data_IF_226278761172
#
_entry.id   IF_226278761172
#
_cell.length_a   1.000
_cell.length_b   1.000
_cell.length_c   1.000
_cell.angle_alpha   90.00
_cell.angle_beta   90.00
_cell.angle_gamma   90.00
#
_symmetry.space_group_name_H-M   'P 1'
#
loop_
_entity.id
_entity.type
_entity.pdbx_description
1 polymer ?
#
# COMPACT_ATOMS: atom_id res chain seq x y z
N UNK A 1 25.23 3.16 -27.11
CA UNK A 1 23.37 2.89 -27.04
C UNK A 1 23.00 1.34 -26.17
N UNK A 2 23.68 0.90 -26.28
CA UNK A 2 23.65 -0.44 -25.53
C UNK A 2 23.22 -0.16 -23.99
N UNK A 3 23.21 0.50 -23.68
CA UNK A 3 23.47 0.69 -22.07
C UNK A 3 22.27 1.29 -21.79
N UNK A 4 21.49 2.24 -22.50
CA UNK A 4 20.16 2.03 -22.10
C UNK A 4 18.75 1.31 -22.11
N UNK A 5 19.04 0.74 -23.44
CA UNK A 5 18.35 -0.71 -23.91
C UNK A 5 18.04 -1.85 -23.17
N UNK A 6 19.49 -1.64 -22.02
CA UNK A 6 19.71 -2.83 -21.07
C UNK A 6 18.65 -2.44 -19.88
N UNK A 7 18.82 -1.07 -19.74
CA UNK A 7 17.97 -0.40 -18.20
C UNK A 7 16.65 -0.18 -18.76
N UNK A 8 15.86 0.05 -19.91
CA UNK A 8 14.55 -0.42 -20.49
C UNK A 8 14.49 -1.79 -20.15
N UNK A 9 14.89 -3.23 -20.64
CA UNK A 9 14.26 -4.21 -20.19
C UNK A 9 14.04 -4.26 -18.43
N UNK A 10 15.55 -4.15 -18.25
CA UNK A 10 15.63 -4.03 -16.48
C UNK A 10 13.80 -3.69 -15.79
N UNK A 11 13.69 -2.68 -16.55
CA UNK A 11 12.48 -1.63 -15.63
C UNK A 11 11.52 -2.48 -15.96
N UNK A 12 11.28 -3.02 -17.20
CA UNK A 12 9.88 -3.57 -17.66
C UNK A 12 10.07 -4.62 -16.77
N UNK A 13 11.12 -6.00 -16.58
CA UNK A 13 11.06 -7.04 -16.19
C UNK A 13 10.30 -6.81 -14.40
N UNK A 14 11.21 -5.73 -14.07
CA UNK A 14 11.01 -5.29 -12.53
C UNK A 14 9.60 -5.23 -12.41
N UNK A 15 8.77 -3.71 -13.39
CA UNK A 15 7.18 -3.29 -13.15
C UNK A 15 6.51 -4.72 -13.37
N UNK A 16 6.51 -5.89 -14.38
CA UNK A 16 5.30 -6.46 -14.91
C UNK A 16 5.89 -7.88 -14.10
N UNK A 17 6.97 -8.54 -13.62
CA UNK A 17 7.29 -9.64 -12.77
C UNK A 17 7.36 -9.50 -11.36
N UNK A 18 7.99 -8.63 -11.17
CA UNK A 18 8.17 -8.78 -9.68
C UNK A 18 7.45 -8.25 -8.97
N UNK A 19 7.23 -7.18 -9.29
CA UNK A 19 6.42 -6.11 -8.33
C UNK A 19 4.80 -6.81 -8.22
N UNK A 20 4.14 -7.30 -8.75
CA UNK A 20 3.14 -8.53 -8.83
C UNK A 20 2.98 -9.42 -7.55
N UNK A 21 4.75 -9.91 -7.37
CA UNK A 21 5.36 -11.34 -6.38
C UNK A 21 5.87 -10.93 -5.37
N UNK A 22 6.18 -9.84 -4.67
CA UNK A 22 5.95 -9.50 -4.03
C UNK A 22 7.09 -7.50 -3.43
N UNK A 23 6.42 -6.90 -3.27
CA UNK A 23 6.63 -5.58 -2.93
C UNK A 23 8.12 -5.43 -2.17
N UNK A 24 9.55 -4.81 -2.85
CA UNK A 24 10.63 -5.31 -1.47
C UNK A 24 10.78 -3.62 -1.53
N UNK A 25 11.57 -3.11 -0.39
CA UNK A 25 12.29 -1.89 0.00
C UNK A 25 13.16 -1.50 -1.12
N UNK A 26 13.83 -2.61 -1.55
CA UNK A 26 14.86 -2.61 -2.30
C UNK A 26 14.38 -2.44 -3.85
N UNK A 27 13.75 -3.41 -4.38
CA UNK A 27 13.21 -2.26 -5.72
C UNK A 27 13.02 -0.80 -5.60
N UNK A 28 12.09 -0.20 -4.77
CA UNK A 28 11.73 1.12 -4.23
C UNK A 28 13.57 1.70 -4.29
N UNK A 29 14.42 0.92 -3.93
CA UNK A 29 15.20 2.09 -3.63
C UNK A 29 15.89 2.09 -5.11
N UNK A 30 16.25 0.57 -5.69
CA UNK A 30 16.25 0.51 -7.46
C UNK A 30 15.65 1.95 -8.30
N UNK A 31 14.30 1.61 -8.00
CA UNK A 31 13.90 2.48 -8.87
C UNK A 31 14.07 4.10 -8.30
N UNK A 32 14.27 4.68 -7.57
CA UNK A 32 14.83 5.70 -6.78
C UNK A 32 15.89 6.36 -7.80
N UNK A 33 17.05 4.81 -7.64
CA UNK A 33 18.22 5.15 -8.15
C UNK A 33 18.54 4.94 -9.71
N UNK A 34 17.83 4.51 -10.38
CA UNK A 34 17.42 4.46 -11.98
C UNK A 34 16.81 5.76 -12.18
N UNK A 35 15.45 6.60 -11.53
CA UNK A 35 15.42 7.71 -11.74
C UNK A 35 16.17 8.89 -11.83
N UNK A 36 17.21 8.75 -10.22
CA UNK A 36 18.64 9.80 -10.92
C UNK A 36 19.24 9.67 -11.28
N UNK A 37 19.80 8.60 -12.28
CA UNK A 37 19.91 8.60 -13.22
C UNK A 37 19.64 9.15 -14.63
N UNK A 38 18.50 9.00 -14.87
CA UNK A 38 18.13 9.57 -16.03
C UNK A 38 17.51 10.82 -16.00
N UNK A 39 18.23 11.47 -14.56
CA UNK A 39 17.73 12.90 -14.54
C UNK A 39 19.02 13.87 -14.98
N UNK A 40 20.03 12.80 -14.14
CA UNK A 40 21.19 13.43 -14.29
C UNK A 40 21.71 13.03 -16.35
N UNK A 41 21.16 12.08 -16.64
CA UNK A 41 21.52 12.04 -17.67
C UNK A 41 20.95 13.07 -19.22
N UNK A 42 19.79 13.24 -18.32
CA UNK A 42 18.83 14.13 -19.37
C UNK A 42 19.56 16.07 -18.73
N UNK A 43 20.15 16.01 -17.46
CA UNK A 43 20.06 17.36 -17.72
C UNK A 43 22.26 17.83 -18.05
N UNK A 44 22.72 16.21 -18.30
CA UNK A 44 23.97 16.46 -19.26
C UNK A 44 24.18 16.82 -20.38
N UNK A 45 22.83 15.76 -20.56
CA UNK A 45 22.37 15.92 -22.23
C UNK A 45 22.08 17.75 -22.98
N UNK A 46 20.92 17.77 -22.20
CA UNK A 46 20.53 19.70 -22.02
C UNK A 46 21.86 20.86 -22.07
N UNK A 47 22.72 20.45 -21.05
CA UNK A 47 24.13 20.98 -20.52
C UNK A 47 24.78 21.18 -21.91
N UNK A 48 25.21 19.85 -22.41
CA UNK A 48 25.89 19.48 -23.81
C UNK A 48 25.49 20.36 -25.06
N UNK A 49 24.04 20.70 -24.87
CA UNK A 49 23.26 21.09 -26.32
C UNK A 49 23.53 22.59 -25.88
N UNK A 50 23.12 23.31 -25.07
CA UNK A 50 23.25 24.60 -24.07
C UNK A 50 24.87 25.24 -24.45
N UNK A 51 25.90 24.37 -24.40
CA UNK A 51 27.21 24.49 -24.47
C UNK A 51 28.02 24.19 -25.93
N UNK A 52 26.93 23.95 -26.90
CA UNK A 52 27.44 23.38 -28.01
C UNK A 52 27.81 24.68 -28.92
N UNK A 53 29.14 25.27 -29.70
CA UNK A 53 29.49 26.62 -29.87
C UNK A 53 28.46 26.23 -31.35
N UNK A 54 27.67 27.56 -31.88
CA UNK A 54 27.69 27.31 -33.21
C UNK A 54 28.01 26.93 -34.80
N UNK A 55 29.08 27.30 -34.31
CA UNK A 55 30.38 26.59 -35.52
C UNK A 55 30.10 25.28 -36.08
N UNK A 56 29.63 24.52 -34.90
CA UNK A 56 29.59 22.87 -34.86
C UNK A 56 28.98 22.59 -36.04
N UNK A 57 27.52 23.55 -35.96
CA UNK A 57 26.32 23.23 -36.98
C UNK A 57 26.97 23.77 -38.11
N UNK A 58 27.59 24.91 -38.28
CA UNK A 58 27.98 24.82 -39.58
C UNK A 58 28.74 24.36 -40.39
N UNK A 59 29.90 23.35 -39.43
CA UNK A 59 30.80 22.41 -40.03
C UNK A 59 30.09 21.15 -40.13
N UNK A 60 28.88 20.93 -39.35
CA UNK A 60 28.06 19.74 -39.91
C UNK A 60 27.64 19.80 -41.14
N UNK A 61 26.88 21.09 -40.96
CA UNK A 61 25.92 21.57 -42.56
C UNK A 61 26.87 21.52 -43.83
N UNK A 62 28.53 21.52 -43.47
CA UNK A 62 29.32 21.82 -44.76
C UNK A 62 30.09 19.88 -44.45
N UNK A 63 29.62 19.12 -43.70
CA UNK A 63 29.97 17.85 -44.00
C UNK A 63 29.02 17.36 -44.86
N UNK A 64 27.88 17.59 -44.13
CA UNK A 64 26.41 17.04 -45.38
C UNK A 64 26.39 17.64 -46.72
N UNK A 65 27.09 18.29 -46.88
CA UNK A 65 26.91 19.28 -48.40
C UNK A 65 28.06 18.08 -48.87
N UNK A 66 29.51 17.72 -48.45
CA UNK A 66 30.51 16.91 -48.67
C UNK A 66 29.79 15.40 -49.01
N UNK A 67 28.60 14.86 -48.93
CA UNK A 67 28.33 13.39 -48.89
C UNK A 67 28.22 12.91 -47.74
N UNK A 68 28.97 13.17 -46.83
CA UNK A 68 29.49 12.67 -45.61
C UNK A 68 28.28 12.62 -44.31
N UNK A 69 27.59 11.13 -43.97
CA UNK A 69 26.52 11.01 -43.66
C UNK A 69 27.08 11.36 -41.90
N UNK A 70 26.63 12.62 -41.86
CA UNK A 70 26.75 12.91 -40.48
C UNK A 70 25.42 13.28 -39.98
N UNK A 71 25.08 12.48 -38.42
CA UNK A 71 24.08 12.79 -37.74
C UNK A 71 23.96 13.90 -36.86
N UNK A 72 22.43 14.82 -37.15
CA UNK A 72 22.64 15.97 -36.40
C UNK A 72 22.76 15.54 -35.17
N UNK A 73 23.95 16.24 -34.27
CA UNK A 73 23.56 16.43 -32.63
C UNK A 73 22.83 16.98 -31.75
N UNK A 74 21.80 17.75 -32.30
CA UNK A 74 20.70 18.33 -31.27
C UNK A 74 19.73 17.48 -32.37
N UNK A 75 19.16 17.11 -33.16
CA UNK A 75 18.03 16.25 -33.40
C UNK A 75 18.53 14.92 -32.17
N UNK A 76 19.93 14.62 -32.38
CA UNK A 76 20.14 12.81 -31.46
C UNK A 76 19.97 13.53 -29.69
N UNK A 77 20.45 14.55 -29.42
CA UNK A 77 20.08 15.19 -28.32
C UNK A 77 18.63 15.27 -27.99
N UNK A 78 17.68 15.76 -28.55
CA UNK A 78 16.59 16.72 -28.49
C UNK A 78 15.98 14.67 -28.49
N UNK A 79 16.46 13.38 -29.11
CA UNK A 79 15.98 12.48 -29.13
C UNK A 79 15.62 11.52 -27.72
N UNK A 80 17.44 11.69 -27.46
CA UNK A 80 17.50 11.55 -26.05
C UNK A 80 17.10 12.03 -25.02
N UNK A 81 16.71 13.29 -24.87
CA UNK A 81 15.80 14.40 -23.64
C UNK A 81 14.18 13.59 -24.03
N UNK A 82 13.84 13.05 -25.08
CA UNK A 82 12.43 12.81 -25.44
C UNK A 82 12.19 11.31 -24.32
N UNK A 83 13.37 10.37 -24.71
CA UNK A 83 13.46 9.12 -24.16
C UNK A 83 13.49 9.07 -22.95
N UNK A 84 14.24 10.19 -22.25
CA UNK A 84 14.24 9.86 -20.91
C UNK A 84 13.17 10.73 -19.86
N UNK A 85 12.47 11.23 -20.79
CA UNK A 85 11.32 11.83 -20.26
C UNK A 85 10.15 10.95 -20.05
N UNK A 86 10.24 9.88 -21.58
CA UNK A 86 9.00 9.20 -21.74
C UNK A 86 9.23 7.85 -20.50
N UNK A 87 11.05 7.63 -19.85
CA UNK A 87 11.49 6.54 -19.17
C UNK A 87 10.68 7.28 -17.50
N UNK A 88 11.55 8.44 -17.71
CA UNK A 88 10.75 9.29 -16.32
C UNK A 88 9.57 9.33 -15.68
N UNK A 89 8.97 9.16 -16.82
CA UNK A 89 7.15 9.17 -16.55
C UNK A 89 6.56 7.68 -16.28
N UNK A 90 7.56 6.59 -17.71
CA UNK A 90 7.14 5.03 -16.98
C UNK A 90 7.80 4.63 -15.37
N UNK A 91 8.78 5.85 -14.99
CA UNK A 91 9.35 4.98 -13.27
C UNK A 91 8.04 5.35 -12.65
N UNK A 92 7.27 6.46 -12.78
CA UNK A 92 6.44 7.34 -11.95
C UNK A 92 5.17 6.30 -12.04
N UNK A 93 5.08 6.07 -12.99
CA UNK A 93 3.41 5.17 -12.88
C UNK A 93 4.22 3.99 -12.63
N UNK A 94 5.01 3.48 -12.29
CA UNK A 94 5.23 2.15 -11.70
C UNK A 94 5.75 2.40 -10.18
N UNK A 95 6.25 3.07 -9.24
CA UNK A 95 5.82 3.82 -8.06
C UNK A 95 4.67 4.28 -7.91
N UNK A 96 3.69 4.76 -8.50
CA UNK A 96 2.37 4.56 -8.32
C UNK A 96 1.64 3.35 -7.94
N UNK A 97 1.78 2.00 -8.90
CA UNK A 97 1.41 0.97 -9.02
C UNK A 97 2.06 0.25 -7.80
N UNK A 98 3.63 -0.01 -7.47
CA UNK A 98 4.34 -0.40 -6.38
C UNK A 98 3.64 0.72 -5.17
N UNK A 99 3.01 1.53 -4.92
CA UNK A 99 2.49 2.06 -3.65
C UNK A 99 1.32 1.35 -3.82
N UNK A 100 0.14 1.19 -4.52
CA UNK A 100 -0.94 0.50 -4.46
C UNK A 100 -0.77 -0.75 -3.93
N UNK A 101 0.40 -1.42 -4.60
CA UNK A 101 0.28 -3.17 -4.30
C UNK A 101 0.67 -2.81 -2.09
N UNK A 102 1.02 -2.50 -2.15
CA UNK A 102 1.95 -2.25 -0.94
C UNK A 102 1.01 -1.78 -0.12
N UNK A 103 -0.23 -0.63 -0.34
CA UNK A 103 -0.56 -0.81 0.63
C UNK A 103 -2.10 -1.52 0.58
N UNK A 104 -2.20 -2.43 -0.63
CA UNK A 104 -3.32 -3.50 -0.69
C UNK A 104 -2.64 -4.59 0.20
N UNK A 105 -1.53 -4.68 0.26
CA UNK A 105 -0.66 -5.76 0.93
C UNK A 105 -0.55 -5.82 2.71
N UNK A 106 -0.61 -4.15 2.98
CA UNK A 106 -0.45 -3.79 4.05
C UNK A 106 -1.82 -3.74 5.10
N UNK A 107 -2.94 -3.48 4.16
CA UNK A 107 -4.41 -3.71 4.53
C UNK A 107 -4.86 -5.11 5.15
N UNK A 108 -4.05 -5.98 3.87
CA UNK A 108 -4.55 -7.80 4.17
C UNK A 108 -4.03 -7.89 5.49
N UNK A 109 -2.62 -7.32 5.90
CA UNK A 109 -1.99 -7.87 6.99
C UNK A 109 -2.31 -7.39 7.74
N UNK A 110 -2.69 -5.82 7.92
CA UNK A 110 -3.65 -5.41 9.11
C UNK A 110 -5.09 -5.80 9.45
N UNK A 111 -5.59 -6.65 8.36
CA UNK A 111 -7.06 -7.44 8.50
C UNK A 111 -6.52 -8.84 9.75
N UNK A 112 -5.62 -9.35 8.90
CA UNK A 112 -5.34 -10.32 9.50
C UNK A 112 -4.70 -10.34 10.76
N UNK A 113 -3.82 -9.24 10.78
CA UNK A 113 -3.76 -8.93 12.50
C UNK A 113 -5.11 -8.80 13.32
N UNK A 114 -6.00 -7.45 13.37
CA UNK A 114 -6.89 -7.33 13.25
C UNK A 114 -7.82 -9.01 13.80
N UNK A 115 -7.90 -9.88 12.58
CA UNK A 115 -8.85 -11.00 13.30
C UNK A 115 -8.33 -11.42 14.33
N UNK A 116 -6.62 -11.42 14.26
CA UNK A 116 -5.69 -12.18 15.50
C UNK A 116 -6.52 -11.61 17.16
N UNK A 117 -6.02 -10.54 16.90
CA UNK A 117 -6.62 -9.65 17.72
C UNK A 117 -8.11 -10.22 18.12
N UNK A 118 -8.73 -9.90 17.69
CA UNK A 118 -10.06 -10.12 17.76
C UNK A 118 -10.37 -11.40 18.36
N UNK A 119 -9.21 -12.17 18.00
CA UNK A 119 -9.64 -13.94 18.45
C UNK A 119 -9.62 -14.05 19.80
N UNK A 120 -7.99 -12.97 20.41
CA UNK A 120 -7.67 -12.37 21.23
C UNK A 120 -8.50 -12.29 22.43
N UNK A 121 -9.58 -11.37 22.34
CA UNK A 121 -10.22 -10.33 22.52
C UNK A 121 -11.32 -11.31 23.41
N UNK A 122 -11.97 -12.36 22.14
CA UNK A 122 -13.00 -13.05 22.39
C UNK A 122 -12.57 -14.05 23.71
N UNK A 123 -11.75 -14.30 23.62
CA UNK A 123 -10.90 -15.73 24.89
C UNK A 123 -11.03 -14.51 25.96
N UNK A 124 -10.27 -13.57 25.73
CA UNK A 124 -10.13 -12.40 27.35
C UNK A 124 -11.77 -12.17 27.49
N UNK A 125 -12.39 -12.19 27.01
CA UNK A 125 -13.56 -11.72 27.52
C UNK A 125 -14.45 -12.59 28.28
N UNK A 126 -14.04 -14.30 28.06
CA UNK A 126 -14.66 -15.09 29.10
C UNK A 126 -13.91 -15.29 30.15
N UNK A 127 -12.36 -15.47 29.79
CA UNK A 127 -11.42 -15.60 30.95
C UNK A 127 -11.46 -15.08 31.84
N UNK A 128 -11.31 -13.51 31.53
CA UNK A 128 -11.51 -12.42 32.63
C UNK A 128 -12.17 -12.66 33.63
N UNK A 129 -13.71 -12.29 33.98
CA UNK A 129 -14.05 -12.38 34.42
C UNK A 129 -14.51 -13.80 35.01
N UNK A 130 -14.03 -14.90 34.51
CA UNK A 130 -13.96 -16.13 35.05
C UNK A 130 -12.71 -16.43 36.22
N UNK A 131 -11.59 -15.96 35.83
CA UNK A 131 -10.17 -15.13 36.80
C UNK A 131 -10.24 -14.51 38.04
N UNK A 132 -11.82 -13.41 37.29
CA UNK A 132 -12.25 -12.53 38.54
C UNK A 132 -12.97 -13.28 39.83
N UNK A 133 -13.99 -14.37 39.19
CA UNK A 133 -14.58 -15.10 40.39
C UNK A 133 -13.99 -15.93 41.56
N UNK A 134 -12.99 -16.43 40.41
CA UNK A 134 -11.52 -17.60 40.89
C UNK A 134 -10.57 -16.64 41.91
N UNK A 135 -10.05 -15.55 41.63
CA UNK A 135 -9.64 -14.94 42.40
C UNK A 135 -10.73 -14.16 43.52
N UNK A 136 -11.65 -13.75 43.40
CA UNK A 136 -12.27 -13.24 45.13
C UNK A 136 -12.74 -14.80 45.64
N UNK A 137 -13.01 -15.74 45.36
CA UNK A 137 -13.31 -16.81 45.84
C UNK A 137 -11.89 -17.59 46.30
N UNK A 138 -10.79 -17.47 45.65
CA UNK A 138 -9.64 -18.07 45.82
C UNK A 138 -8.65 -17.30 47.17
N UNK A 139 -9.27 -16.08 47.66
CA UNK A 139 -8.68 -15.46 48.74
C UNK A 139 -9.47 -15.64 49.91
N UNK A 140 -9.01 -16.32 50.44
CA UNK A 140 -9.21 -16.95 51.85
C UNK A 140 -10.97 -16.80 52.22
N UNK A 141 -11.38 -18.28 51.75
CA UNK A 141 -12.84 -18.22 52.33
C UNK A 141 -12.69 -18.90 54.11
N UNK A 142 -11.49 -18.94 54.67
CA UNK A 142 -11.51 -19.12 56.27
C UNK A 142 -12.48 -17.96 56.59
N UNK A 143 -12.69 -16.22 56.00
CA UNK A 143 -13.47 -15.79 56.37
C UNK A 143 -14.53 -14.99 56.20
N UNK A 144 -15.31 -15.79 55.03
CA UNK A 144 -16.29 -16.00 54.70
C UNK A 144 -17.36 -16.83 55.64
N UNK A 145 -17.22 -18.04 55.53
CA UNK A 145 -17.83 -19.10 55.96
C UNK A 145 -18.36 -18.68 57.38
N UNK A 146 -18.12 -17.40 57.86
CA UNK A 146 -18.85 -16.91 59.33
C UNK A 146 -19.89 -15.98 58.88
N UNK A 147 -19.88 -15.90 57.33
CA UNK A 147 -21.37 -14.85 57.27
C UNK A 147 -22.65 -16.15 56.16
N UNK A 148 -23.21 -16.23 56.40
CA UNK A 148 -24.21 -16.40 55.71
C UNK A 148 -24.70 -16.43 53.74
N UNK A 149 -23.48 -16.31 53.35
CA UNK A 149 -23.48 -16.14 51.71
C UNK A 149 -23.56 -18.05 51.29
N UNK A 150 -25.31 -18.19 50.32
CA UNK A 150 -24.96 -19.43 49.68
C UNK A 150 -23.94 -19.43 48.78
N UNK A 151 -23.33 -20.46 48.22
CA UNK A 151 -22.42 -21.40 47.42
C UNK A 151 -23.41 -20.91 46.01
N UNK A 152 -24.50 -21.05 45.88
CA UNK A 152 -25.06 -20.32 44.95
C UNK A 152 -25.53 -18.72 44.12
N UNK A 153 -24.58 -17.96 45.34
CA UNK A 153 -24.58 -16.80 45.09
C UNK A 153 -23.63 -16.33 43.59
N UNK A 154 -22.52 -17.57 44.17
CA UNK A 154 -21.08 -17.83 43.11
C UNK A 154 -21.64 -18.28 41.58
N UNK A 155 -22.38 -18.45 41.74
CA UNK A 155 -23.09 -19.42 40.20
C UNK A 155 -23.96 -18.34 39.63
N UNK A 156 -24.83 -17.68 40.79
CA UNK A 156 -25.61 -16.63 39.77
C UNK A 156 -24.54 -15.38 39.63
N UNK A 157 -23.88 -14.95 40.44
CA UNK A 157 -22.64 -13.91 40.00
C UNK A 157 -22.03 -14.02 38.35
N UNK A 158 -21.61 -15.46 38.46
CA UNK A 158 -21.26 -15.59 37.33
C UNK A 158 -21.78 -16.09 35.98
N UNK A 159 -23.18 -16.43 35.97
CA UNK A 159 -24.23 -16.52 35.05
C UNK A 159 -24.82 -14.79 35.14
N UNK A 160 -24.57 -13.83 35.98
CA UNK A 160 -24.61 -12.59 35.84
C UNK A 160 -24.00 -12.04 34.69
N UNK A 161 -22.64 -12.07 35.02
CA UNK A 161 -21.66 -11.86 34.42
C UNK A 161 -21.18 -12.15 32.86
N UNK A 162 -21.40 -13.06 32.68
CA UNK A 162 -21.74 -14.07 31.39
C UNK A 162 -22.67 -13.02 30.46
N UNK A 163 -23.94 -13.60 31.01
CA UNK A 163 -25.27 -12.79 30.95
C UNK A 163 -24.87 -11.50 30.01
N UNK A 164 -24.46 -10.44 31.05
CA UNK A 164 -24.12 -8.98 30.89
C UNK A 164 -22.93 -8.88 29.86
N UNK A 165 -21.88 -9.29 29.65
CA UNK A 165 -20.88 -9.45 28.62
C UNK A 165 -21.40 -9.84 27.14
N UNK A 166 -22.39 -10.86 27.20
CA UNK A 166 -23.53 -11.32 26.30
C UNK A 166 -24.30 -10.68 25.67
N UNK A 167 -24.63 -9.50 26.50
CA UNK A 167 -25.46 -8.69 25.82
C UNK A 167 -24.91 -7.34 25.07
N UNK A 168 -23.78 -7.09 25.66
CA UNK A 168 -22.98 -5.75 25.17
C UNK A 168 -22.73 -6.46 23.89
N UNK A 169 -22.16 -7.82 23.58
CA UNK A 169 -21.59 -8.16 22.45
C UNK A 169 -22.47 -8.48 21.61
N UNK A 170 -24.07 -8.50 21.71
CA UNK A 170 -24.58 -8.72 21.13
C UNK A 170 -25.24 -7.45 20.41
N UNK A 171 -25.55 -6.26 21.11
CA UNK A 171 -25.83 -5.12 20.71
C UNK A 171 -24.54 -4.29 20.17
N UNK A 172 -22.97 -4.70 20.29
CA UNK A 172 -22.56 -4.68 19.30
C UNK A 172 -22.31 -4.95 17.98
N UNK A 173 -22.67 -6.39 17.88
CA UNK A 173 -22.93 -7.28 16.34
C UNK A 173 -24.29 -6.54 16.21
N UNK A 174 -25.71 -6.28 16.76
CA UNK A 174 -26.42 -5.73 16.17
C UNK A 174 -26.31 -3.99 15.29
N UNK A 175 -25.56 -3.37 15.97
CA UNK A 175 -25.33 -1.95 15.94
C UNK A 175 -24.42 -2.51 14.35
N UNK A 176 -23.13 -3.10 14.33
CA UNK A 176 -22.10 -3.11 13.50
C UNK A 176 -22.80 -3.84 11.88
N UNK A 177 -24.29 -4.89 12.35
CA UNK A 177 -25.08 -5.04 11.18
C UNK A 177 -25.95 -4.11 10.66
N UNK A 178 -26.32 -2.49 11.10
CA UNK A 178 -27.47 -1.85 10.73
C UNK A 178 -26.06 -1.23 9.89
N UNK A 179 -25.05 -0.66 10.54
CA UNK A 179 -23.70 -0.10 9.78
C UNK A 179 -23.42 -0.58 8.23
N UNK A 180 -23.36 -2.63 8.05
CA UNK A 180 -23.20 -2.59 6.93
C UNK A 180 -24.16 -2.54 6.15
N UNK A 181 -25.81 -2.93 6.28
CA UNK A 181 -26.95 -2.71 5.43
C UNK A 181 -26.82 -1.44 4.56
N UNK A 182 -26.21 -0.11 5.54
CA UNK A 182 -26.14 1.37 5.36
C UNK A 182 -25.23 1.21 4.12
N UNK A 183 -24.47 1.05 3.98
CA UNK A 183 -22.70 1.17 2.95
C UNK A 183 -23.65 0.24 1.56
N UNK A 184 -24.33 -0.75 1.54
CA UNK A 184 -24.46 -1.60 0.22
C UNK A 184 -25.61 -0.38 -0.53
N UNK A 185 -26.31 0.51 0.27
CA UNK A 185 -27.25 1.32 -0.39
C UNK A 185 -26.46 2.31 -1.26
N UNK A 186 -25.61 2.98 -1.08
CA UNK A 186 -24.79 4.33 -1.56
C UNK A 186 -24.09 3.77 -2.85
N UNK A 187 -23.31 2.47 -2.49
CA UNK A 187 -22.68 1.90 -3.92
C UNK A 187 -23.71 2.01 -4.92
N UNK A 188 -24.94 0.74 -4.57
CA UNK A 188 -26.02 0.80 -5.52
C UNK A 188 -26.42 2.03 -6.17
N UNK A 189 -26.44 3.08 -5.62
CA UNK A 189 -26.88 4.65 -6.45
C UNK A 189 -26.15 4.91 -7.13
N UNK A 190 -24.68 5.13 -6.91
CA UNK A 190 -23.45 5.58 -7.52
C UNK A 190 -23.31 4.50 -9.04
N UNK A 191 -23.77 3.60 -8.64
CA UNK A 191 -23.97 2.97 -9.94
C UNK A 191 -24.97 2.76 -11.19
N UNK A 192 -26.48 3.48 -10.34
CA UNK A 192 -27.60 3.97 -10.92
C UNK A 192 -27.29 5.06 -11.68
N UNK A 193 -26.49 6.19 -11.03
CA UNK A 193 -26.21 7.25 -11.50
C UNK A 193 -25.03 7.14 -12.52
N UNK A 194 -24.22 6.10 -12.72
CA UNK A 194 -23.30 6.46 -13.54
C UNK A 194 -23.82 5.76 -14.69
N UNK A 195 -24.93 4.61 -14.65
CA UNK A 195 -25.39 4.34 -16.11
C UNK A 195 -26.44 4.95 -16.87
N UNK A 196 -26.91 5.93 -15.68
CA UNK A 196 -28.01 7.11 -16.65
C UNK A 196 -27.27 8.45 -17.14
N UNK A 197 -25.92 8.33 -17.13
CA UNK A 197 -24.90 9.53 -17.52
C UNK A 197 -24.13 8.86 -19.28
N UNK A 198 -24.42 7.47 -19.22
CA UNK A 198 -23.53 7.50 -20.70
C UNK A 198 -24.72 7.48 -22.23
N UNK A 199 -24.25 8.26 -22.71
CA UNK A 199 -26.07 8.54 -24.02
C UNK A 199 -24.94 7.38 -25.11
#
# INVERSE_FOLDING_TARGET
MDNLAFHTVRLQQLAFEEIPTGPSIQQNTELHEARRKIAILAKDVANMLHWMPSSVRDDVAKAQREGAFVWFPDDAARQVISEAKALDQFVMDTFQLLMSTISVLAAESGLDEARSAQKLMWLASVYLPLTMVTGIFGMNIREVNDSLLPWWACLLALVAMVGFTGTILFVFDKMADRRRGNKGYSIEVRKLSLSSLSP
#
